data_IF_359064178709
#
_entry.id   IF_359064178709
#
_cell.length_a   1.000
_cell.length_b   1.000
_cell.length_c   1.000
_cell.angle_alpha   90.00
_cell.angle_beta   90.00
_cell.angle_gamma   90.00
#
_symmetry.space_group_name_H-M   'P 1'
#
loop_
_entity.id
_entity.type
_entity.pdbx_description
1 polymer ?
#
# COMPACT_ATOMS: atom_id res chain seq x y z
N UNK A 1 3.50 42.78 -24.31
CA UNK A 1 4.27 41.44 -25.12
C UNK A 1 2.85 40.48 -25.05
N UNK A 2 2.77 40.35 -26.15
CA UNK A 2 1.55 38.85 -26.33
C UNK A 2 2.19 37.31 -26.37
N UNK A 3 1.95 37.27 -25.45
CA UNK A 3 2.73 35.49 -24.65
C UNK A 3 3.18 35.04 -23.41
N UNK A 4 3.32 35.97 -22.61
CA UNK A 4 3.78 35.90 -21.14
C UNK A 4 2.59 35.69 -20.37
N UNK A 5 2.11 34.45 -20.02
CA UNK A 5 0.97 33.85 -18.44
C UNK A 5 2.05 33.31 -17.81
N UNK A 6 1.21 33.50 -16.55
CA UNK A 6 1.55 33.18 -15.10
C UNK A 6 0.60 31.97 -14.29
N UNK A 7 1.10 31.12 -13.94
CA UNK A 7 0.33 29.77 -13.38
C UNK A 7 0.82 29.90 -12.14
N UNK A 8 -0.35 30.04 -10.79
CA UNK A 8 0.80 30.00 -9.55
C UNK A 8 -0.56 28.68 -8.90
N UNK A 9 0.14 28.10 -8.28
CA UNK A 9 -0.31 27.20 -7.56
C UNK A 9 -0.01 27.08 -6.07
N UNK A 10 -1.23 26.92 -5.73
CA UNK A 10 -1.79 27.67 -3.83
C UNK A 10 -2.27 26.98 -3.01
N UNK A 11 -1.94 26.14 -2.16
CA UNK A 11 -2.95 25.55 -1.30
C UNK A 11 -4.21 25.65 -0.82
N UNK A 12 -4.32 27.53 -0.72
CA UNK A 12 -5.45 27.98 -0.39
C UNK A 12 -5.37 29.64 -0.78
N UNK A 13 -6.57 30.71 -0.49
CA UNK A 13 -6.22 31.61 -0.91
C UNK A 13 -6.74 32.50 0.38
N UNK A 14 -6.80 32.34 1.97
CA UNK A 14 -7.25 32.95 3.35
C UNK A 14 -6.56 33.67 3.31
N UNK A 15 -5.07 33.99 3.00
CA UNK A 15 -4.40 35.04 2.73
C UNK A 15 -4.48 36.15 1.79
N UNK A 16 -4.79 35.95 0.30
CA UNK A 16 -4.98 36.98 -0.91
C UNK A 16 -6.37 38.08 -0.69
N UNK A 17 -5.66 38.91 -0.67
CA UNK A 17 -6.43 40.26 -1.14
C UNK A 17 -7.77 40.18 -2.06
N UNK A 18 -9.20 40.55 -1.37
CA UNK A 18 -10.14 39.80 -2.30
C UNK A 18 -9.82 40.67 -4.14
N UNK A 19 -8.94 41.67 -4.09
CA UNK A 19 -8.45 42.52 -5.50
C UNK A 19 -7.47 41.71 -6.20
N UNK A 20 -7.01 40.44 -5.73
CA UNK A 20 -6.16 39.92 -6.30
C UNK A 20 -6.89 38.29 -6.61
N UNK A 21 -7.48 38.11 -6.27
CA UNK A 21 -8.69 37.03 -6.11
C UNK A 21 -9.62 37.23 -7.77
N UNK A 22 -9.96 38.88 -7.46
CA UNK A 22 -10.95 38.97 -8.78
C UNK A 22 -10.44 38.99 -9.89
N UNK A 23 -8.94 39.36 -10.10
CA UNK A 23 -7.84 39.24 -11.17
C UNK A 23 -7.55 37.93 -11.55
N UNK A 24 -7.58 36.79 -10.74
CA UNK A 24 -7.00 35.72 -11.37
C UNK A 24 -8.31 35.14 -11.84
N UNK A 25 -7.33 33.77 -13.08
CA UNK A 25 -8.82 32.68 -13.72
C UNK A 25 -8.66 31.17 -12.22
N UNK A 26 -9.07 31.58 -12.08
CA UNK A 26 -9.26 30.05 -11.00
C UNK A 26 -9.83 29.15 -11.26
N UNK A 27 -8.82 28.13 -11.36
CA UNK A 27 -9.13 26.71 -11.52
C UNK A 27 -8.96 25.78 -10.14
N UNK A 28 -10.27 25.63 -9.48
CA UNK A 28 -10.32 24.40 -8.07
C UNK A 28 -10.29 22.90 -8.39
N UNK A 29 -8.74 22.46 -7.97
CA UNK A 29 -8.90 21.11 -8.36
C UNK A 29 -9.23 20.34 -6.95
N UNK A 30 -10.09 20.10 -6.63
CA UNK A 30 -10.62 19.00 -5.07
C UNK A 30 -9.55 18.05 -4.99
N UNK A 31 -8.32 17.46 -4.42
CA UNK A 31 -7.50 16.18 -3.89
C UNK A 31 -8.50 14.95 -3.95
N UNK A 32 -9.70 15.34 -3.67
CA UNK A 32 -10.83 13.92 -3.26
C UNK A 32 -11.06 13.63 -4.36
N UNK A 33 -11.25 14.43 -5.67
CA UNK A 33 -12.07 14.26 -6.88
C UNK A 33 -11.25 13.20 -7.73
N UNK A 34 -9.65 13.64 -7.77
CA UNK A 34 -8.76 12.98 -8.61
C UNK A 34 -8.24 11.30 -7.52
N UNK A 35 -8.49 11.60 -6.77
CA UNK A 35 -7.71 10.25 -6.10
C UNK A 35 -6.57 9.80 -5.92
N UNK A 36 -6.24 8.42 -5.81
CA UNK A 36 -5.18 7.86 -5.87
C UNK A 36 -5.03 6.91 -7.53
N UNK A 37 -6.10 6.77 -8.09
CA UNK A 37 -6.01 6.10 -9.24
C UNK A 37 -5.45 6.71 -10.44
N UNK A 38 -5.14 7.75 -10.78
CA UNK A 38 -4.65 8.67 -11.96
C UNK A 38 -3.18 7.91 -11.45
N UNK A 39 -2.32 8.08 -10.02
CA UNK A 39 -1.16 8.03 -9.50
C UNK A 39 -1.23 6.71 -9.60
N UNK A 40 -1.85 5.97 -9.79
CA UNK A 40 -1.17 4.06 -9.91
C UNK A 40 -1.73 4.00 -11.43
N UNK A 41 -1.81 4.30 -11.60
CA UNK A 41 -2.16 3.86 -13.69
C UNK A 41 -0.61 4.54 -14.28
N UNK A 42 -0.20 5.83 -13.62
CA UNK A 42 1.03 6.32 -14.01
C UNK A 42 2.31 5.72 -13.39
N UNK A 43 2.21 4.85 -12.30
CA UNK A 43 3.34 4.40 -11.66
C UNK A 43 3.13 2.87 -12.23
N UNK A 44 2.02 2.38 -12.39
CA UNK A 44 2.01 1.22 -12.88
C UNK A 44 2.72 0.93 -14.64
N UNK A 45 2.75 1.99 -15.23
CA UNK A 45 3.29 2.34 -16.88
C UNK A 45 5.08 2.37 -16.51
N UNK A 46 5.18 2.43 -14.74
CA UNK A 46 7.09 2.14 -15.13
C UNK A 46 7.42 1.43 -14.98
N UNK A 47 6.42 0.45 -14.09
CA UNK A 47 7.11 -1.38 -13.84
C UNK A 47 7.73 -1.51 -14.40
N UNK A 48 8.40 -2.75 -14.29
CA UNK A 48 9.06 -3.79 -15.23
C UNK A 48 8.25 -4.39 -16.23
N UNK A 49 9.27 -4.61 -17.58
CA UNK A 49 8.07 -5.84 -18.43
C UNK A 49 8.22 -7.21 -18.16
N UNK A 50 8.88 -7.50 -17.42
CA UNK A 50 9.15 -8.71 -16.95
C UNK A 50 7.64 -9.12 -15.29
N UNK A 51 7.22 -8.17 -15.15
CA UNK A 51 6.17 -8.17 -14.17
C UNK A 51 4.53 -8.12 -14.62
N UNK A 52 4.65 -7.32 -16.26
CA UNK A 52 3.44 -6.83 -17.37
C UNK A 52 2.25 -8.51 -17.05
N UNK A 53 2.82 -9.64 -17.00
CA UNK A 53 1.81 -10.77 -17.05
C UNK A 53 0.94 -10.62 -15.62
N UNK A 54 1.42 -9.78 -14.77
CA UNK A 54 0.78 -9.77 -13.36
C UNK A 54 0.12 -8.77 -13.16
N UNK A 55 0.14 -7.78 -13.91
CA UNK A 55 -0.77 -6.53 -14.11
C UNK A 55 -2.51 -6.60 -13.67
N UNK A 56 -2.88 -7.40 -14.49
CA UNK A 56 -4.08 -7.94 -14.07
C UNK A 56 -4.06 -8.11 -12.58
N UNK A 57 -3.58 -9.25 -12.88
CA UNK A 57 -3.78 -9.10 -10.94
C UNK A 57 -3.25 -8.36 -10.03
N UNK A 58 -2.78 -7.12 -10.20
CA UNK A 58 -2.46 -6.08 -9.27
C UNK A 58 -3.47 -5.52 -9.30
N UNK A 59 -4.78 -5.25 -10.39
CA UNK A 59 -5.46 -4.13 -10.39
C UNK A 59 -6.42 -5.19 -9.50
N UNK A 60 -6.79 -6.29 -10.19
CA UNK A 60 -7.53 -6.99 -8.74
C UNK A 60 -7.07 -7.01 -7.04
N UNK A 61 -5.98 -6.48 -6.60
CA UNK A 61 -5.00 -6.48 -5.15
C UNK A 61 -5.51 -4.81 -5.16
N UNK A 62 -5.20 -3.88 -5.95
CA UNK A 62 -5.79 -2.71 -5.52
C UNK A 62 -6.87 -2.72 -5.53
N UNK A 63 -7.85 -3.30 -6.11
CA UNK A 63 -9.63 -3.43 -5.85
C UNK A 63 -10.01 -3.79 -4.89
N UNK A 64 -9.67 -4.78 -4.58
CA UNK A 64 -9.98 -5.71 -3.18
C UNK A 64 -9.23 -5.14 -2.00
N UNK A 65 -7.95 -4.50 -1.63
CA UNK A 65 -7.42 -4.43 -0.47
C UNK A 65 -6.92 -3.13 0.01
N UNK A 66 -7.28 -2.02 -1.03
CA UNK A 66 -7.17 -0.87 -0.96
C UNK A 66 -8.10 0.24 -0.14
N UNK A 67 -9.26 0.28 -0.80
CA UNK A 67 -10.13 1.01 -0.50
C UNK A 67 -10.75 0.57 0.92
N UNK A 68 -10.95 -0.82 1.20
CA UNK A 68 -11.36 -1.62 2.39
C UNK A 68 -10.90 -0.80 3.15
N UNK A 69 -9.37 -1.25 3.24
CA UNK A 69 -8.44 -1.09 4.45
C UNK A 69 -8.12 0.38 4.48
N UNK A 70 -8.16 1.35 3.52
CA UNK A 70 -8.52 2.80 3.73
C UNK A 70 -9.63 3.21 4.53
N UNK A 71 -10.71 2.70 4.72
CA UNK A 71 -11.98 3.28 4.98
C UNK A 71 -11.45 2.21 6.46
N UNK A 72 -11.67 0.97 6.41
CA UNK A 72 -11.54 1.02 8.01
C UNK A 72 -10.08 1.95 8.97
N UNK A 73 -9.42 2.23 8.45
CA UNK A 73 -8.14 2.77 9.14
C UNK A 73 -8.95 3.67 9.33
N UNK A 74 -9.41 4.60 8.52
CA UNK A 74 -10.66 6.10 8.91
C UNK A 74 -11.35 6.05 10.12
N UNK A 75 -12.33 5.08 9.56
CA UNK A 75 -13.19 4.58 10.47
C UNK A 75 -12.87 4.11 12.11
N UNK A 76 -12.28 2.94 12.42
CA UNK A 76 -11.93 2.40 13.50
C UNK A 76 -10.64 2.40 14.00
N UNK A 77 -9.33 3.06 12.96
CA UNK A 77 -8.77 3.50 13.70
C UNK A 77 -8.14 4.71 14.50
N UNK A 78 -7.01 4.87 15.23
CA UNK A 78 -6.64 6.26 15.60
C UNK A 78 -4.95 6.73 14.58
N UNK A 79 -5.17 7.30 13.59
CA UNK A 79 -3.50 7.56 13.27
C UNK A 79 -3.05 8.20 14.27
N UNK A 80 -1.54 7.82 14.13
CA UNK A 80 -0.31 8.49 15.25
C UNK A 80 0.08 10.25 14.50
N UNK A 81 -0.45 10.16 12.68
CA UNK A 81 -0.11 11.49 12.41
C UNK A 81 -1.40 11.40 10.75
N UNK A 82 -1.96 12.63 10.70
CA UNK A 82 -2.74 12.33 9.33
C UNK A 82 -2.18 12.46 8.61
N UNK A 83 -2.95 11.47 7.88
CA UNK A 83 -2.92 11.21 6.10
C UNK A 83 -3.69 11.21 5.74
N UNK A 84 -3.33 11.52 4.07
CA UNK A 84 -4.31 11.28 3.10
C UNK A 84 -4.94 9.80 2.64
N UNK A 85 -5.65 10.22 1.52
CA UNK A 85 -5.86 8.91 1.16
C UNK A 85 -5.68 8.46 0.20
N UNK A 86 -4.78 9.69 -0.39
CA UNK A 86 -3.93 9.39 -1.52
C UNK A 86 -2.27 9.38 -1.37
N UNK A 87 -1.61 9.77 -0.04
CA UNK A 87 -0.46 9.16 0.39
C UNK A 87 -0.09 7.61 0.72
N UNK A 88 -1.79 7.14 1.51
CA UNK A 88 -1.18 6.14 1.62
C UNK A 88 -1.22 4.79 0.26
N UNK A 89 -2.01 4.98 -0.44
CA UNK A 89 -1.80 4.39 -1.46
C UNK A 89 -0.29 4.95 -2.70
N UNK A 90 0.36 6.07 -2.34
CA UNK A 90 1.61 5.86 -2.84
C UNK A 90 2.98 5.23 -2.05
N UNK A 91 2.93 5.57 -0.75
CA UNK A 91 3.62 5.13 0.06
C UNK A 91 3.31 3.03 -0.11
N UNK A 92 1.93 2.67 -0.21
CA UNK A 92 2.13 1.33 -0.96
C UNK A 92 2.71 0.72 -2.08
N UNK A 93 2.80 1.49 -3.11
CA UNK A 93 3.61 1.59 -4.44
C UNK A 93 4.81 1.66 -4.02
N UNK A 94 5.38 2.73 -3.48
CA UNK A 94 6.44 2.67 -2.88
C UNK A 94 7.14 1.39 -2.40
N UNK A 95 6.74 1.12 -1.35
CA UNK A 95 6.97 0.03 -0.65
C UNK A 95 7.18 -1.36 -1.43
N UNK A 96 6.14 -1.30 -2.36
CA UNK A 96 5.88 -2.77 -3.16
C UNK A 96 7.16 -2.38 -3.97
N UNK A 97 7.14 -1.60 -4.54
CA UNK A 97 8.99 -1.29 -5.46
C UNK A 97 9.81 -1.58 -5.21
N UNK A 98 9.96 -1.47 -4.09
CA UNK A 98 11.27 -1.82 -3.11
C UNK A 98 11.49 -3.10 -2.78
N UNK A 99 10.68 -3.90 -3.25
CA UNK A 99 10.80 -5.32 -3.22
C UNK A 99 10.59 -6.41 -4.40
N UNK A 100 10.76 -5.66 -5.12
CA UNK A 100 10.57 -6.28 -6.95
C UNK A 100 11.94 -6.10 -7.85
N UNK A 101 12.98 -5.78 -7.44
CA UNK A 101 14.38 -5.65 -7.42
C UNK A 101 14.81 -7.00 -8.75
N UNK A 102 13.65 -8.34 -7.88
CA UNK A 102 14.68 -9.33 -8.76
C UNK A 102 13.40 -9.25 -10.30
N UNK A 103 12.39 -8.55 -10.49
CA UNK A 103 11.88 -8.65 -11.86
C UNK A 103 12.42 -7.20 -12.49
N UNK A 104 13.56 -6.90 -12.31
CA UNK A 104 14.65 -5.76 -12.58
C UNK A 104 16.02 -6.19 -13.55
N UNK A 105 15.45 -7.27 -14.59
CA UNK A 105 16.56 -7.83 -15.53
C UNK A 105 16.70 -7.06 -16.45
N UNK A 106 18.50 -7.19 -16.58
CA UNK A 106 18.46 -6.54 -17.94
C UNK A 106 18.17 -7.21 -19.12
N UNK A 107 18.37 -6.51 -20.23
CA UNK A 107 17.73 -7.05 -21.13
C UNK A 107 18.53 -8.82 -21.34
N UNK A 108 19.73 -8.92 -21.43
CA UNK A 108 20.79 -10.08 -21.18
C UNK A 108 20.73 -11.16 -20.83
N UNK A 109 20.19 -10.72 -19.70
CA UNK A 109 19.36 -11.68 -18.42
C UNK A 109 18.09 -12.41 -18.60
N UNK A 110 18.41 -14.10 -17.99
CA UNK A 110 17.34 -14.78 -18.37
C UNK A 110 16.60 -14.68 -17.05
N UNK A 111 15.33 -13.85 -17.34
CA UNK A 111 14.56 -14.40 -15.67
C UNK A 111 13.52 -15.61 -15.32
N UNK A 112 14.61 -16.20 -14.28
CA UNK A 112 14.36 -17.71 -13.82
C UNK A 112 13.11 -18.07 -12.78
N UNK A 113 12.46 -16.96 -12.77
CA UNK A 113 11.39 -17.16 -11.54
C UNK A 113 10.53 -17.48 -12.56
N UNK A 114 9.38 -19.03 -11.43
CA UNK A 114 8.59 -19.50 -12.10
C UNK A 114 7.56 -19.13 -11.88
N UNK A 115 6.37 -18.54 -13.20
CA UNK A 115 5.22 -18.49 -13.07
C UNK A 115 4.02 -18.85 -11.73
N UNK A 116 4.14 -19.66 -11.07
CA UNK A 116 3.37 -20.20 -10.03
C UNK A 116 4.21 -18.87 -8.41
N UNK A 117 5.81 -19.12 -8.57
CA UNK A 117 6.57 -18.23 -7.57
C UNK A 117 6.50 -16.72 -7.63
N UNK A 118 6.22 -16.64 -8.80
CA UNK A 118 6.16 -14.94 -9.33
C UNK A 118 4.70 -14.46 -8.65
N UNK A 119 3.76 -15.45 -8.84
CA UNK A 119 2.43 -14.81 -8.10
C UNK A 119 2.05 -14.97 -6.71
N UNK A 120 2.98 -15.75 -6.29
CA UNK A 120 3.59 -15.97 -4.71
C UNK A 120 3.81 -14.79 -4.24
N UNK A 121 4.82 -14.41 -4.84
CA UNK A 121 6.04 -13.09 -4.30
C UNK A 121 4.60 -11.89 -4.76
N UNK A 122 4.00 -11.74 -5.90
CA UNK A 122 3.46 -10.52 -6.42
C UNK A 122 2.21 -9.73 -5.54
N UNK A 123 1.68 -11.56 -4.84
CA UNK A 123 0.59 -11.78 -3.61
C UNK A 123 0.87 -11.23 -2.48
N UNK A 124 2.53 -11.51 -1.92
CA UNK A 124 2.91 -11.37 -0.78
C UNK A 124 3.44 -10.12 -0.50
N UNK A 125 4.13 -9.56 -1.61
CA UNK A 125 4.95 -8.46 -1.19
C UNK A 125 3.82 -7.22 -1.45
N UNK A 126 2.26 -7.51 -2.24
CA UNK A 126 1.52 -6.62 -1.87
C UNK A 126 0.71 -6.43 -0.43
N UNK A 127 0.46 -7.56 -0.16
CA UNK A 127 -0.02 -7.22 0.80
C UNK A 127 0.61 -7.01 2.26
N UNK A 128 2.52 -7.14 2.28
CA UNK A 128 2.87 -6.79 2.87
C UNK A 128 3.34 -5.40 2.84
N UNK A 129 3.20 -4.60 1.54
CA UNK A 129 2.84 -3.40 1.03
C UNK A 129 1.62 -2.37 1.77
N UNK A 130 0.74 -3.60 1.66
CA UNK A 130 -0.78 -2.93 2.49
C UNK A 130 -0.64 -2.56 4.04
N UNK A 131 0.11 -3.67 4.44
CA UNK A 131 0.14 -3.97 5.86
C UNK A 131 0.81 -2.36 6.35
N UNK A 132 2.54 -2.41 6.01
CA UNK A 132 3.12 -1.33 6.06
C UNK A 132 3.04 -0.25 5.83
N UNK A 133 2.20 0.38 4.80
CA UNK A 133 1.76 1.52 4.28
C UNK A 133 0.23 2.28 4.97
N UNK A 134 -0.68 1.31 4.87
CA UNK A 134 -2.37 2.27 5.27
C UNK A 134 -1.98 1.32 6.50
N UNK A 135 -1.74 0.04 6.94
CA UNK A 135 -1.66 -0.34 8.24
C UNK A 135 -0.98 0.40 9.60
N UNK A 136 0.56 0.66 9.06
CA UNK A 136 1.31 1.12 9.50
C UNK A 136 0.96 2.30 10.23
N UNK A 137 0.38 3.08 9.83
CA UNK A 137 0.14 4.76 10.31
C UNK A 137 -0.61 4.75 11.41
N UNK A 138 -1.33 3.42 12.12
CA UNK A 138 -2.02 3.27 13.18
C UNK A 138 -1.12 3.54 14.84
N UNK A 139 -2.33 3.29 15.44
CA UNK A 139 -1.84 3.34 17.09
C UNK A 139 -1.43 1.68 17.06
N UNK A 140 -0.98 1.03 18.45
CA UNK A 140 -1.08 -0.04 19.21
C UNK A 140 -2.42 -0.54 19.40
N UNK A 141 -3.85 -0.33 19.92
CA UNK A 141 -4.86 -0.54 19.38
C UNK A 141 -5.23 -1.03 18.32
N UNK A 142 -5.33 0.44 16.96
CA UNK A 142 -5.35 0.49 15.97
C UNK A 142 -4.77 -0.71 15.02
N UNK A 143 -3.59 -0.91 15.44
CA UNK A 143 -2.91 -2.20 14.62
C UNK A 143 -3.61 -3.88 14.99
N UNK A 144 -4.16 -3.75 15.97
CA UNK A 144 -4.79 -4.96 16.45
C UNK A 144 -5.72 -5.41 15.89
N UNK A 145 -6.92 -4.18 15.76
CA UNK A 145 -8.28 -4.10 15.27
C UNK A 145 -7.59 -4.25 13.63
N UNK A 146 -6.64 -3.51 13.17
CA UNK A 146 -6.12 -3.81 11.55
C UNK A 146 -5.73 -5.40 11.23
N UNK A 147 -4.85 -5.94 12.04
CA UNK A 147 -4.63 -6.95 12.01
C UNK A 147 -5.59 -8.71 11.61
N UNK A 148 -6.57 -8.19 12.72
CA UNK A 148 -8.13 -9.11 12.47
C UNK A 148 -8.90 -8.71 11.48
N UNK A 149 -9.20 -7.63 11.02
CA UNK A 149 -9.66 -6.95 9.97
C UNK A 149 -8.95 -7.54 8.66
N UNK A 150 -7.44 -7.20 8.28
CA UNK A 150 -6.96 -8.27 7.10
C UNK A 150 -6.90 -9.28 7.19
N UNK A 151 -6.58 -9.61 8.07
CA UNK A 151 -7.01 -11.55 7.90
C UNK A 151 -8.41 -11.96 7.44
N UNK A 152 -9.45 -11.15 8.03
CA UNK A 152 -10.93 -11.44 7.48
C UNK A 152 -10.76 -11.47 6.07
N UNK A 153 -10.72 -10.02 5.46
CA UNK A 153 -10.27 -9.29 4.40
C UNK A 153 -9.44 -10.45 3.14
N UNK A 154 -8.39 -10.74 3.62
CA UNK A 154 -7.97 -11.49 2.68
C UNK A 154 -8.25 -13.49 2.96
N UNK A 155 -9.05 -13.47 3.61
CA UNK A 155 -10.00 -14.71 3.79
C UNK A 155 -11.15 -14.73 3.30
N UNK A 156 -11.35 -13.64 2.84
CA UNK A 156 -13.37 -12.88 2.11
C UNK A 156 -14.25 -13.48 3.01
N UNK A 157 -13.68 -13.01 4.70
CA UNK A 157 -14.70 -13.02 5.58
C UNK A 157 -15.69 -11.81 6.46
N UNK A 158 -15.39 -10.62 5.68
CA UNK A 158 -16.00 -9.35 5.77
C UNK A 158 -17.27 -9.16 5.09
N UNK A 159 -17.94 -9.56 5.77
CA UNK A 159 -19.21 -8.98 5.86
C UNK A 159 -19.62 -7.43 4.68
N UNK A 160 -20.16 -7.40 4.18
CA UNK A 160 -20.30 -6.49 3.75
C UNK A 160 -21.75 -5.12 3.87
N UNK A 161 -22.59 -6.21 4.30
CA UNK A 161 -23.20 -5.24 5.36
C UNK A 161 -23.22 -5.02 6.64
N UNK A 162 -23.27 -3.49 6.80
CA UNK A 162 -22.83 -2.86 8.19
C UNK A 162 -23.73 -3.42 9.65
N UNK A 163 -24.48 -4.24 9.34
CA UNK A 163 -25.59 -4.76 10.27
C UNK A 163 -25.24 -5.79 10.40
N UNK A 164 -24.58 -6.85 9.80
CA UNK A 164 -23.95 -8.43 10.03
C UNK A 164 -22.13 -8.15 10.28
N UNK A 165 -21.74 -6.88 9.80
CA UNK A 165 -20.24 -6.75 9.83
C UNK A 165 -19.73 -6.35 11.36
N UNK A 166 -18.48 -6.74 11.82
CA UNK A 166 -17.73 -6.60 12.94
C UNK A 166 -17.19 -5.27 12.84
N UNK A 167 -16.96 -4.64 11.25
CA UNK A 167 -16.19 -2.96 11.46
C UNK A 167 -17.53 -2.30 10.36
N UNK A 168 -17.24 -0.81 11.02
CA UNK A 168 -17.49 -0.02 10.02
C UNK A 168 -16.96 0.43 8.67
N UNK A 169 -17.33 0.28 7.77
CA UNK A 169 -16.64 0.77 6.72
C UNK A 169 -16.94 1.72 5.82
N UNK A 170 -17.75 2.26 6.29
CA UNK A 170 -18.97 3.63 5.96
C UNK A 170 -19.95 3.23 4.65
N UNK A 171 -21.00 4.15 4.59
CA UNK A 171 -21.69 3.73 3.20
C UNK A 171 -21.15 3.79 1.99
N UNK A 172 -21.47 2.54 1.12
CA UNK A 172 -21.31 2.60 -0.48
C UNK A 172 -20.11 1.94 -0.56
N UNK A 173 -19.00 1.29 0.46
CA UNK A 173 -17.90 0.27 0.43
C UNK A 173 -18.33 -0.89 -0.33
N UNK A 174 -18.60 -1.34 -1.20
CA UNK A 174 -18.60 -2.60 -1.55
C UNK A 174 -16.56 -3.09 -1.63
N UNK A 175 -16.54 -4.74 -1.24
CA UNK A 175 -16.01 -5.62 -1.49
C UNK A 175 -15.62 -5.88 -3.25
N UNK A 176 -14.28 -5.47 -3.85
CA UNK A 176 -14.02 -6.65 -4.66
C UNK A 176 -13.34 -7.86 -4.56
N UNK A 177 -14.11 -8.79 -4.23
CA UNK A 177 -13.30 -10.02 -4.14
C UNK A 177 -13.07 -10.66 -5.27
N UNK A 178 -12.02 -10.33 -5.58
CA UNK A 178 -11.52 -11.38 -6.84
C UNK A 178 -11.73 -12.88 -6.43
N UNK A 179 -11.20 -13.52 -7.71
CA UNK A 179 -12.16 -15.34 -7.87
C UNK A 179 -10.76 -15.87 -6.91
N UNK A 180 -9.82 -15.73 -7.05
CA UNK A 180 -8.57 -16.50 -6.30
C UNK A 180 -8.38 -15.46 -4.74
N UNK A 181 -8.37 -16.00 -3.87
CA UNK A 181 -7.35 -15.87 -2.48
C UNK A 181 -5.90 -15.36 -2.82
N UNK A 182 -5.35 -14.70 -2.46
CA UNK A 182 -3.64 -14.75 -2.26
C UNK A 182 -2.92 -16.08 -2.35
N UNK A 183 -2.33 -16.44 -3.17
CA UNK A 183 -1.39 -17.12 -3.21
C UNK A 183 -1.03 -18.06 -2.65
N UNK A 184 -0.29 -17.32 -1.34
CA UNK A 184 -0.05 -17.63 -0.09
C UNK A 184 -1.02 -17.04 0.97
N UNK A 185 -1.20 -17.89 1.73
CA UNK A 185 -1.75 -17.76 3.05
C UNK A 185 -1.21 -17.15 4.23
N UNK A 186 -1.56 -15.91 4.50
CA UNK A 186 -1.03 -15.78 6.06
C UNK A 186 -0.62 -16.63 6.71
N UNK A 187 0.06 -16.87 7.48
CA UNK A 187 0.43 -17.48 9.20
C UNK A 187 -0.59 -17.47 10.05
N UNK A 188 -1.11 -18.33 11.11
CA UNK A 188 -2.42 -18.19 11.91
C UNK A 188 -1.80 -17.15 12.53
N UNK A 189 -2.63 -16.20 13.05
CA UNK A 189 -2.84 -15.28 14.57
C UNK A 189 -2.15 -15.90 15.58
N UNK A 190 -2.00 -17.19 15.92
CA UNK A 190 -1.12 -17.54 17.00
C UNK A 190 0.51 -17.23 16.82
N UNK A 191 0.75 -17.03 15.77
CA UNK A 191 2.33 -17.10 14.96
C UNK A 191 2.80 -16.08 14.85
N UNK A 192 1.51 -14.54 15.48
CA UNK A 192 2.25 -13.11 15.77
C UNK A 192 1.07 -12.50 14.73
N UNK A 193 0.96 -10.96 14.52
CA UNK A 193 -0.34 -10.30 13.88
C UNK A 193 0.85 -9.89 12.55
N UNK A 194 0.08 -9.53 11.92
CA UNK A 194 0.56 -9.13 10.53
C UNK A 194 2.16 -8.44 10.76
N UNK A 195 2.17 -7.40 11.76
CA UNK A 195 3.27 -6.16 11.70
C UNK A 195 4.35 -7.37 11.77
N UNK A 196 3.88 -8.67 12.37
CA UNK A 196 5.38 -9.64 12.80
C UNK A 196 5.67 -10.40 12.02
N UNK A 197 5.32 -10.30 10.69
CA UNK A 197 5.44 -11.05 9.59
C UNK A 197 6.48 -10.28 8.44
N UNK A 198 7.49 -10.83 8.01
CA UNK A 198 7.99 -10.39 6.82
C UNK A 198 8.02 -11.40 5.40
N UNK A 199 7.85 -11.54 4.14
CA UNK A 199 7.78 -12.39 3.31
C UNK A 199 9.50 -12.42 2.42
N UNK A 200 9.86 -13.68 3.29
CA UNK A 200 11.20 -14.33 2.78
C UNK A 200 10.81 -14.99 1.08
N UNK A 201 11.71 -13.87 0.20
CA UNK A 201 11.50 -13.71 -0.76
C UNK A 201 12.25 -15.57 -1.41
N UNK A 202 13.03 -16.18 -1.09
CA UNK A 202 14.11 -16.75 -1.67
C UNK A 202 13.43 -18.36 -1.31
N UNK A 203 12.70 -18.39 0.02
CA UNK A 203 11.71 -19.60 0.48
C UNK A 203 10.42 -19.48 -0.36
N UNK A 204 9.59 -18.76 -0.48
CA UNK A 204 8.51 -18.08 -1.01
C UNK A 204 7.42 -18.39 0.89
N UNK A 205 7.73 -17.89 1.20
CA UNK A 205 7.60 -17.92 2.17
C UNK A 205 7.07 -16.64 3.61
N UNK A 206 6.40 -16.69 4.44
CA UNK A 206 6.09 -15.54 5.26
C UNK A 206 6.99 -16.35 6.43
N UNK A 207 7.43 -15.46 7.36
CA UNK A 207 8.26 -15.74 8.19
C UNK A 207 8.03 -14.68 9.48
N UNK A 208 8.17 -14.78 10.80
CA UNK A 208 7.87 -13.63 11.88
C UNK A 208 9.52 -13.22 12.47
N UNK A 209 9.78 -11.72 12.54
CA UNK A 209 10.39 -10.81 12.18
C UNK A 209 11.11 -11.84 13.96
N UNK A 210 10.78 -11.91 15.13
CA UNK A 210 11.19 -12.44 15.82
C UNK A 210 11.72 -13.69 16.15
N UNK A 211 11.25 -14.35 15.20
CA UNK A 211 12.50 -15.67 15.07
C UNK A 211 13.40 -15.87 13.93
N UNK A 212 13.56 -14.56 13.74
CA UNK A 212 14.59 -14.79 12.70
C UNK A 212 16.21 -14.84 13.91
N UNK A 213 17.25 -15.47 13.40
CA UNK A 213 18.22 -15.45 13.98
C UNK A 213 18.87 -14.39 14.39
N UNK A 214 19.45 -14.21 15.61
CA UNK A 214 19.77 -13.00 16.08
C UNK A 214 20.96 -12.40 15.67
N UNK A 215 20.88 -11.17 14.58
CA UNK A 215 22.03 -10.75 13.91
C UNK A 215 23.47 -10.59 15.22
N UNK A 216 24.25 -11.01 14.72
CA UNK A 216 25.54 -10.94 15.35
C UNK A 216 25.74 -9.70 15.89
N UNK A 217 25.70 -8.75 16.69
CA UNK A 217 26.39 -7.10 16.88
C UNK A 217 27.82 -7.53 17.09
N UNK A 218 28.05 -8.60 17.74
CA UNK A 218 29.46 -7.81 18.54
C UNK A 218 30.52 -7.71 17.49
N UNK A 219 31.01 -7.84 16.55
CA UNK A 219 31.67 -7.34 15.20
C UNK A 219 31.69 -5.59 15.34
N UNK A 220 30.79 -4.89 15.06
CA UNK A 220 30.91 -4.03 14.84
C UNK A 220 31.29 -2.88 15.94
N UNK A 221 31.90 -3.38 17.01
CA UNK A 221 32.39 -2.33 18.24
C UNK A 221 34.18 -2.31 18.03
N UNK A 222 34.41 -3.36 17.41
CA UNK A 222 36.24 -3.98 17.16
C UNK A 222 36.91 -3.49 15.93
N UNK A 223 35.96 -2.59 15.26
CA UNK A 223 36.60 -2.76 13.72
C UNK A 223 36.55 -0.79 13.83
N UNK A 224 36.80 0.01 14.98
CA UNK A 224 36.97 1.45 14.66
C UNK A 224 38.17 1.58 15.24
N UNK A 225 39.36 1.20 14.61
CA UNK A 225 41.03 1.70 14.36
C UNK A 225 41.08 1.85 13.50
N UNK A 226 40.75 3.13 13.16
CA UNK A 226 41.30 4.34 11.94
C UNK A 226 42.73 4.95 12.72
#
# INVERSE_FOLDING_TARGET
SNGMNMIFEVQDLAVASPATVSRCGMIYVEPTEMGWEPLKRSWMATLPKTLEPHFARLEELFAWLVEPCLRFVRKNCKELVPTSDVNLPVSLMNIFESMIDEFRVSEEEEFVMSDKDQRVFVDSAFAFAVVWSIGGTTDGPGRKKFDDFFRKLVDKRVDEKPERSDYDLGPGVAIAYPENKLAKTLPAASEGSVYDLHFEKDMGRWKNWLKMPTVDTSPLNEKTDL
#
